data_IF_550520012519
#
_entry.id   IF_550520012519
#
_cell.length_a   1.000
_cell.length_b   1.000
_cell.length_c   1.000
_cell.angle_alpha   90.00
_cell.angle_beta   90.00
_cell.angle_gamma   90.00
#
_symmetry.space_group_name_H-M   'P 1'
#
loop_
_entity.id
_entity.type
_entity.pdbx_description
1 polymer ?
#
# COMPACT_ATOMS: atom_id res chain seq x y z
N UNK A 1 -2.55 -3.17 -34.94
CA UNK A 1 -2.49 -3.32 -34.15
C UNK A 1 -3.63 -2.69 -33.40
N UNK A 2 -4.39 -2.77 -31.88
CA UNK A 2 -5.26 -2.20 -31.40
C UNK A 2 -4.72 -1.62 -30.35
N UNK A 3 -5.23 -0.63 -29.70
CA UNK A 3 -5.19 0.02 -28.55
C UNK A 3 -5.95 -0.45 -27.27
N UNK A 4 -5.51 -0.48 -26.08
CA UNK A 4 -5.65 -0.69 -25.01
C UNK A 4 -7.57 0.76 -24.43
N UNK A 5 -7.70 1.36 -25.19
CA UNK A 5 -8.66 2.65 -25.54
C UNK A 5 -9.44 1.94 -26.25
N UNK A 6 -9.45 1.09 -27.11
CA UNK A 6 -10.32 0.58 -28.32
C UNK A 6 -10.73 -0.61 -27.52
N UNK A 7 -10.31 -1.73 -26.91
CA UNK A 7 -10.69 -2.53 -25.78
C UNK A 7 -11.49 -1.96 -25.18
N UNK A 8 -11.03 -1.13 -23.98
CA UNK A 8 -12.37 -0.59 -22.92
C UNK A 8 -13.25 0.03 -23.85
N UNK A 9 -13.20 1.06 -24.50
CA UNK A 9 -14.37 1.28 -25.31
C UNK A 9 -15.66 0.32 -25.35
N UNK A 10 -14.78 -0.85 -26.32
CA UNK A 10 -15.82 -1.95 -26.83
C UNK A 10 -16.55 -2.49 -25.86
N UNK A 11 -15.57 -3.01 -24.19
CA UNK A 11 -16.29 -3.57 -23.20
C UNK A 11 -17.13 -2.58 -22.72
N UNK A 12 -17.42 -1.38 -23.24
CA UNK A 12 -18.51 -0.27 -22.82
C UNK A 12 -19.45 -0.43 -23.34
N UNK A 13 -19.63 -1.22 -24.72
CA UNK A 13 -20.49 -0.99 -25.60
C UNK A 13 -21.25 -2.44 -25.52
N UNK A 14 -20.75 -3.62 -25.05
CA UNK A 14 -21.04 -4.95 -24.66
C UNK A 14 -22.31 -4.95 -23.21
N UNK A 15 -22.56 -3.87 -22.98
CA UNK A 15 -23.39 -3.74 -21.46
C UNK A 15 -22.75 -3.82 -20.37
N UNK A 16 -21.15 -3.32 -20.55
CA UNK A 16 -20.49 -3.54 -19.21
C UNK A 16 -20.82 -3.12 -17.57
N UNK A 17 -21.74 -1.86 -18.09
CA UNK A 17 -22.59 -1.98 -17.10
C UNK A 17 -22.87 -2.77 -16.34
N UNK A 18 -23.58 -3.93 -16.59
CA UNK A 18 -24.12 -4.77 -16.00
C UNK A 18 -24.13 -5.78 -15.04
N UNK A 19 -22.74 -6.80 -15.92
CA UNK A 19 -21.60 -7.35 -15.48
C UNK A 19 -20.73 -7.16 -14.58
N UNK A 20 -20.42 -7.58 -13.53
CA UNK A 20 -19.97 -7.30 -12.35
C UNK A 20 -18.01 -7.43 -12.79
N UNK A 21 -17.92 -8.32 -13.57
CA UNK A 21 -16.97 -8.89 -14.54
C UNK A 21 -16.51 -8.09 -15.03
N UNK A 22 -17.08 -7.62 -16.31
CA UNK A 22 -16.75 -6.31 -17.24
C UNK A 22 -16.35 -4.60 -16.69
N UNK A 23 -17.15 -4.37 -15.60
CA UNK A 23 -17.17 -3.35 -14.70
C UNK A 23 -15.42 -3.35 -14.34
N UNK A 24 -15.25 -4.46 -13.61
CA UNK A 24 -13.87 -4.87 -13.13
C UNK A 24 -12.75 -4.76 -13.91
N UNK A 25 -12.93 -5.25 -15.12
CA UNK A 25 -12.10 -5.02 -16.34
C UNK A 25 -11.97 -3.99 -17.01
N UNK A 26 -12.82 -3.10 -17.04
CA UNK A 26 -12.52 -1.74 -17.42
C UNK A 26 -12.20 -0.88 -16.34
N UNK A 27 -12.79 -0.77 -15.07
CA UNK A 27 -11.82 -0.23 -14.04
C UNK A 27 -10.64 -0.20 -13.88
N UNK A 28 -9.88 -1.96 -14.22
CA UNK A 28 -8.77 -2.37 -14.24
C UNK A 28 -8.03 -1.02 -15.79
N UNK A 29 -8.77 -1.52 -16.75
CA UNK A 29 -8.13 -0.68 -17.66
C UNK A 29 -7.71 0.54 -17.63
N UNK A 30 -8.84 1.25 -17.09
CA UNK A 30 -8.90 2.84 -16.87
C UNK A 30 -7.80 3.25 -15.89
N UNK A 31 -7.79 2.73 -14.34
CA UNK A 31 -7.14 3.51 -13.46
C UNK A 31 -5.78 2.53 -12.88
N UNK A 32 -5.02 0.91 -13.88
CA UNK A 32 -4.20 0.34 -13.43
C UNK A 32 -3.07 1.03 -14.26
N UNK A 33 -1.75 1.61 -13.58
CA UNK A 33 -0.77 2.08 -15.11
C UNK A 33 -0.48 1.02 -15.43
N UNK A 34 -0.71 0.93 -17.07
CA UNK A 34 -0.43 -0.21 -18.12
C UNK A 34 0.84 0.35 -18.94
N UNK A 35 1.67 -0.49 -19.00
CA UNK A 35 2.68 0.33 -19.64
C UNK A 35 3.10 0.34 -20.63
N UNK A 36 1.95 -0.36 -21.70
CA UNK A 36 1.56 -0.40 -22.74
C UNK A 36 0.29 0.20 -23.88
N UNK A 37 0.07 0.44 -24.44
CA UNK A 37 -1.22 1.21 -24.73
C UNK A 37 -1.75 0.00 -25.77
N UNK A 38 -0.23 -0.65 -25.99
CA UNK A 38 -1.02 -2.12 -27.06
C UNK A 38 -1.87 -2.71 -26.62
N UNK A 39 -2.94 -3.40 -27.14
CA UNK A 39 -3.86 -4.74 -26.43
C UNK A 39 -3.11 -5.96 -27.03
N UNK A 40 -2.81 -6.71 -26.43
CA UNK A 40 -2.53 -7.74 -26.02
C UNK A 40 -3.09 -9.20 -25.17
N UNK A 41 -2.46 -10.09 -25.15
CA UNK A 41 -3.37 -11.17 -24.15
C UNK A 41 -2.16 -11.10 -22.72
N UNK A 42 -0.91 -10.54 -22.97
CA UNK A 42 -0.22 -10.25 -21.65
C UNK A 42 -1.09 -9.36 -20.57
N UNK A 43 -1.46 -8.39 -20.96
CA UNK A 43 -2.71 -7.13 -20.48
C UNK A 43 -4.05 -7.93 -19.95
N UNK A 44 -4.87 -8.51 -20.44
CA UNK A 44 -5.68 -9.42 -20.15
C UNK A 44 -5.12 -10.61 -19.16
N UNK A 45 -3.61 -11.25 -18.59
CA UNK A 45 -2.64 -12.35 -17.92
C UNK A 45 -2.79 -11.28 -17.01
N UNK A 46 -2.63 -10.07 -17.00
CA UNK A 46 -2.11 -9.19 -15.89
C UNK A 46 -3.27 -8.45 -15.00
N UNK A 47 -4.82 -8.45 -15.58
CA UNK A 47 -5.96 -8.63 -14.84
C UNK A 47 -6.29 -9.59 -14.06
N UNK A 48 -6.14 -10.71 -14.94
CA UNK A 48 -6.83 -11.67 -13.52
C UNK A 48 -5.67 -11.95 -12.31
N UNK A 49 -4.41 -11.46 -12.88
CA UNK A 49 -3.48 -11.46 -11.46
C UNK A 49 -3.78 -10.44 -10.01
N UNK A 50 -4.15 -9.12 -10.67
CA UNK A 50 -5.26 -8.32 -9.95
C UNK A 50 -5.92 -8.50 -9.53
N UNK A 51 -7.01 -9.59 -10.00
CA UNK A 51 -8.43 -9.65 -9.66
C UNK A 51 -8.38 -11.02 -8.74
N UNK A 52 -7.37 -11.69 -9.11
CA UNK A 52 -7.22 -12.99 -8.17
C UNK A 52 -6.10 -12.72 -6.43
N UNK A 53 -5.70 -11.49 -6.53
CA UNK A 53 -5.73 -10.96 -5.48
C UNK A 53 -6.74 -11.02 -4.42
N UNK A 54 -7.57 -10.84 -5.05
CA UNK A 54 -9.18 -10.39 -3.67
C UNK A 54 -9.96 -11.96 -3.98
N UNK A 55 -10.05 -12.48 -2.54
CA UNK A 55 -10.80 -13.34 -2.30
C UNK A 55 -11.86 -13.69 -3.07
N UNK A 56 -12.78 -12.72 -3.24
CA UNK A 56 -14.47 -12.53 -4.06
C UNK A 56 -14.42 -13.13 -5.53
N UNK A 57 -12.67 -12.59 -5.96
CA UNK A 57 -13.04 -13.16 -7.60
C UNK A 57 -12.27 -14.73 -7.53
N UNK A 58 -11.39 -14.99 -6.47
CA UNK A 58 -11.04 -16.45 -6.34
C UNK A 58 -12.19 -17.67 -6.16
N UNK A 59 -13.38 -17.10 -5.00
CA UNK A 59 -14.37 -17.63 -4.84
C UNK A 59 -15.21 -17.63 -6.87
N UNK A 60 -14.89 -16.55 -7.21
CA UNK A 60 -16.61 -16.35 -8.17
C UNK A 60 -15.67 -16.25 -9.95
N UNK A 61 -14.45 -17.54 -9.76
CA UNK A 61 -13.44 -17.16 -10.66
C UNK A 61 -14.10 -17.46 -11.76
N UNK A 62 -14.95 -18.62 -12.19
CA UNK A 62 -15.35 -19.23 -13.52
C UNK A 62 -16.65 -18.04 -14.31
N UNK A 63 -17.17 -17.01 -13.45
CA UNK A 63 -18.01 -16.64 -13.78
C UNK A 63 -17.10 -15.63 -14.34
N UNK A 64 -16.20 -14.65 -13.93
CA UNK A 64 -14.96 -13.69 -13.92
C UNK A 64 -14.20 -14.40 -15.15
N UNK A 65 -13.76 -15.56 -15.39
CA UNK A 65 -13.15 -16.64 -16.50
C UNK A 65 -13.92 -15.68 -17.64
N UNK A 66 -14.68 -16.51 -17.68
CA UNK A 66 -15.91 -16.70 -18.83
C UNK A 66 -16.42 -15.54 -19.37
N UNK A 67 -16.55 -14.69 -18.94
CA UNK A 67 -16.99 -13.29 -19.14
C UNK A 67 -15.97 -12.47 -19.87
N UNK A 68 -14.81 -12.64 -19.20
CA UNK A 68 -13.41 -11.89 -19.77
C UNK A 68 -13.16 -12.50 -21.01
N UNK A 69 -13.24 -13.63 -20.91
CA UNK A 69 -12.48 -14.54 -22.27
C UNK A 69 -13.24 -14.45 -23.69
N UNK A 70 -14.63 -14.57 -23.14
CA UNK A 70 -15.82 -14.20 -24.23
C UNK A 70 -16.14 -12.81 -24.50
N UNK A 71 -15.60 -11.77 -23.73
CA UNK A 71 -15.43 -10.41 -24.51
C UNK A 71 -13.85 -10.06 -25.21
N UNK A 72 -12.57 -10.93 -24.88
CA UNK A 72 -11.42 -10.55 -25.76
C UNK A 72 -11.30 -11.72 -26.69
N UNK A 73 -12.16 -12.80 -26.86
CA UNK A 73 -11.99 -13.20 -28.20
C UNK A 73 -13.22 -12.57 -28.58
N UNK A 74 -14.01 -12.24 -28.64
CA UNK A 74 -14.89 -11.39 -29.37
C UNK A 74 -14.50 -10.15 -29.94
N UNK A 75 -13.69 -9.25 -29.27
CA UNK A 75 -12.72 -8.10 -29.64
C UNK A 75 -12.16 -8.47 -30.59
N UNK A 76 -10.62 -9.49 -30.41
CA UNK A 76 -9.78 -10.26 -31.43
C UNK A 76 -10.46 -10.72 -32.51
N UNK A 77 -11.63 -11.45 -32.19
CA UNK A 77 -12.52 -12.07 -33.93
C UNK A 77 -13.18 -10.60 -34.42
N UNK A 78 -13.48 -9.72 -34.17
CA UNK A 78 -14.09 -8.43 -34.90
C UNK A 78 -13.02 -7.55 -35.21
N UNK A 79 -12.10 -7.43 -34.51
CA UNK A 79 -10.82 -6.47 -35.16
C UNK A 79 -9.63 -7.55 -35.75
N UNK A 80 -9.96 -8.64 -36.59
CA UNK A 80 -9.20 -9.69 -37.28
C UNK A 80 -7.77 -9.12 -36.67
N UNK A 81 -7.39 -9.64 -35.61
CA UNK A 81 -5.84 -9.50 -34.57
C UNK A 81 -5.82 -10.41 -34.25
N UNK A 82 -3.98 -11.07 -34.74
CA UNK A 82 -3.42 -11.94 -34.64
C UNK A 82 -3.04 -12.21 -32.86
N UNK A 83 -3.43 -12.24 -32.11
CA UNK A 83 -3.61 -12.80 -31.02
C UNK A 83 -3.78 -13.85 -30.58
N UNK A 84 -3.08 -14.78 -29.81
CA UNK A 84 -2.67 -15.73 -29.41
C UNK A 84 -3.53 -15.73 -27.74
N UNK A 85 -4.79 -16.01 -27.33
CA UNK A 85 -5.31 -16.19 -26.37
C UNK A 85 -5.65 -17.32 -25.68
N UNK A 86 -4.87 -18.63 -26.17
CA UNK A 86 -4.54 -20.07 -25.34
C UNK A 86 -3.98 -19.69 -24.30
N UNK A 87 -2.78 -19.10 -23.60
CA UNK A 87 -2.25 -19.01 -22.57
C UNK A 87 -3.50 -18.04 -21.46
N UNK A 88 -4.21 -17.61 -21.93
CA UNK A 88 -5.55 -17.21 -20.97
C UNK A 88 -6.08 -18.75 -20.72
N UNK A 89 -6.13 -19.59 -21.43
CA UNK A 89 -6.89 -21.27 -20.64
C UNK A 89 -5.91 -21.81 -19.23
N UNK A 90 -5.08 -21.31 -19.07
CA UNK A 90 -4.12 -21.44 -18.05
C UNK A 90 -4.77 -20.71 -16.85
N UNK A 91 -5.64 -19.47 -16.74
CA UNK A 91 -6.46 -19.19 -15.64
C UNK A 91 -7.81 -20.09 -15.09
N UNK A 92 -8.17 -20.63 -15.99
CA UNK A 92 -9.94 -21.36 -16.06
C UNK A 92 -8.91 -22.30 -15.11
N UNK A 93 -7.99 -23.13 -15.79
CA UNK A 93 -8.09 -24.02 -14.90
C UNK A 93 -7.15 -24.64 -13.39
N UNK A 94 -6.10 -22.92 -13.60
CA UNK A 94 -5.05 -22.85 -12.31
C UNK A 94 -5.91 -22.97 -10.50
N UNK A 95 -5.34 -23.47 -10.08
CA UNK A 95 -5.98 -23.20 -8.39
C UNK A 95 -4.53 -22.06 -8.01
N UNK A 96 -5.77 -21.31 -7.25
CA UNK A 96 -5.06 -20.64 -6.50
C UNK A 96 -5.09 -21.40 -4.88
N UNK A 97 -3.67 -21.00 -4.00
CA UNK A 97 -3.78 -21.47 -2.82
C UNK A 97 -2.93 -20.61 -1.98
N UNK A 98 -4.27 -20.73 -0.67
CA UNK A 98 -3.94 -19.63 0.21
C UNK A 98 -2.53 -20.31 1.39
N UNK A 99 -1.70 -20.02 1.56
CA UNK A 99 -0.78 -20.37 2.41
C UNK A 99 -0.55 -19.19 3.85
N UNK A 100 -1.26 -19.64 5.00
CA UNK A 100 -1.19 -18.82 6.05
C UNK A 100 -0.23 -19.63 7.30
N UNK A 101 0.77 -20.36 6.66
CA UNK A 101 1.99 -20.49 7.84
C UNK A 101 2.86 -19.67 7.06
N UNK A 102 3.66 -18.71 8.12
CA UNK A 102 4.84 -17.89 7.71
C UNK A 102 5.53 -18.99 7.32
N UNK A 103 6.31 -19.49 7.72
CA UNK A 103 7.32 -20.42 7.33
C UNK A 103 7.52 -20.98 5.48
N UNK A 104 6.03 -21.67 5.46
CA UNK A 104 6.06 -22.37 3.98
C UNK A 104 5.88 -21.19 3.15
N UNK A 105 5.24 -20.12 3.73
CA UNK A 105 5.26 -18.37 3.17
C UNK A 105 6.55 -17.97 2.14
N UNK A 106 7.29 -17.94 3.30
CA UNK A 106 9.06 -17.68 3.17
C UNK A 106 9.89 -18.42 2.50
N UNK A 107 9.52 -19.89 2.81
CA UNK A 107 10.40 -20.87 1.88
C UNK A 107 9.95 -21.04 0.23
N UNK A 108 8.62 -20.91 -0.09
CA UNK A 108 7.90 -20.60 -1.18
C UNK A 108 8.67 -19.42 -1.96
N UNK A 109 8.55 -18.12 -1.07
CA UNK A 109 9.33 -16.78 -1.75
C UNK A 109 10.37 -17.00 -2.05
N UNK A 110 11.32 -17.57 -1.34
CA UNK A 110 12.57 -17.84 -1.24
C UNK A 110 13.18 -18.57 -2.66
N UNK A 111 12.31 -19.40 -2.64
CA UNK A 111 12.27 -20.91 -4.35
C UNK A 111 12.26 -20.28 -4.99
N UNK A 112 10.79 -19.38 -5.29
CA UNK A 112 10.77 -18.35 -6.32
C UNK A 112 11.98 -17.22 -6.95
N UNK A 113 12.50 -16.85 -5.76
CA UNK A 113 13.82 -15.60 -6.09
C UNK A 113 14.86 -16.44 -6.44
N UNK A 114 14.90 -17.53 -6.27
CA UNK A 114 16.17 -17.86 -6.66
C UNK A 114 15.93 -18.37 -7.85
N UNK A 115 14.57 -18.59 -8.31
CA UNK A 115 14.42 -19.49 -9.72
C UNK A 115 14.40 -17.88 -10.66
N UNK A 116 14.05 -16.85 -10.17
CA UNK A 116 14.08 -16.03 -10.99
C UNK A 116 15.04 -14.78 -10.99
N UNK A 117 15.92 -14.63 -10.36
CA UNK A 117 17.34 -14.24 -10.10
C UNK A 117 18.76 -14.94 -9.96
N UNK A 118 19.61 -15.20 -10.62
CA UNK A 118 20.65 -15.29 -10.17
C UNK A 118 21.02 -14.86 -8.87
N UNK A 119 21.40 -14.10 -8.00
CA UNK A 119 21.83 -13.63 -6.83
C UNK A 119 20.71 -12.51 -5.86
N UNK A 120 20.22 -13.63 -5.31
CA UNK A 120 18.67 -12.90 -4.60
C UNK A 120 19.13 -12.65 -3.27
N UNK A 121 19.92 -10.98 -3.59
CA UNK A 121 20.08 -10.15 -2.56
C UNK A 121 18.64 -9.63 -1.97
N UNK A 122 18.02 -10.63 -1.23
CA UNK A 122 16.70 -10.70 -0.81
C UNK A 122 16.34 -10.82 0.70
N UNK A 123 16.28 -9.80 1.48
CA UNK A 123 15.68 -10.60 2.71
C UNK A 123 14.08 -10.50 2.85
N UNK A 124 13.65 -11.70 3.55
CA UNK A 124 12.58 -11.67 3.96
C UNK A 124 11.91 -11.46 5.37
N UNK A 125 10.81 -10.88 6.03
CA UNK A 125 10.43 -10.22 7.02
C UNK A 125 9.32 -10.69 7.38
N UNK A 126 8.51 -11.19 8.37
CA UNK A 126 7.35 -11.52 8.64
C UNK A 126 6.85 -9.85 9.16
N UNK A 127 5.26 -9.95 8.82
CA UNK A 127 4.78 -8.80 9.03
C UNK A 127 3.15 -9.24 9.54
N UNK A 128 2.17 -8.74 9.64
CA UNK A 128 0.93 -9.04 10.79
C UNK A 128 0.13 -9.51 9.01
N UNK A 129 -1.22 -10.46 9.78
CA UNK A 129 -2.36 -10.90 8.31
C UNK A 129 -1.33 -11.89 7.17
N UNK A 130 -0.62 -13.00 7.93
CA UNK A 130 -0.09 -13.82 6.47
C UNK A 130 0.70 -13.13 5.43
N UNK A 131 1.57 -11.76 5.94
CA UNK A 131 2.05 -10.63 5.09
C UNK A 131 3.33 -11.54 4.83
N UNK A 132 4.26 -10.93 3.73
CA UNK A 132 5.77 -11.25 3.96
C UNK A 132 6.39 -9.56 3.22
N UNK A 133 6.55 -9.36 4.20
CA UNK A 133 7.74 -7.75 3.05
C UNK A 133 8.93 -8.45 2.25
N UNK A 134 9.31 -8.21 1.38
CA UNK A 134 10.56 -8.39 0.98
C UNK A 134 11.52 -7.21 0.67
N UNK A 135 12.93 -7.42 1.01
CA UNK A 135 13.78 -6.49 1.11
C UNK A 135 14.93 -6.72 -0.28
N UNK A 136 15.23 -6.37 -1.28
CA UNK A 136 15.92 -6.52 -2.60
C UNK A 136 16.51 -5.78 -3.18
N UNK A 137 17.90 -5.62 -2.45
CA UNK A 137 18.87 -4.62 -2.77
C UNK A 137 19.33 -4.64 -4.37
N UNK A 138 19.33 -4.01 -5.35
CA UNK A 138 19.23 -3.97 -6.53
C UNK A 138 21.00 -3.57 -6.80
N UNK A 139 21.33 -3.54 -7.99
CA UNK A 139 22.18 -2.42 -8.41
C UNK A 139 22.38 -1.49 -8.01
N UNK A 140 23.58 -0.88 -7.53
CA UNK A 140 23.86 0.67 -7.12
C UNK A 140 22.92 1.14 -6.39
N UNK A 141 23.27 0.11 -4.86
CA UNK A 141 22.15 0.31 -4.06
C UNK A 141 20.77 1.24 -3.37
N UNK A 142 20.19 0.17 -4.74
CA UNK A 142 18.71 0.78 -5.07
C UNK A 142 17.87 -0.49 -4.19
N UNK A 143 17.04 0.05 -3.91
CA UNK A 143 16.05 -0.50 -2.61
C UNK A 143 14.63 -1.25 -3.30
N UNK A 144 14.07 -2.56 -3.35
CA UNK A 144 13.17 -3.01 -3.75
C UNK A 144 12.12 -3.52 -2.66
N UNK A 145 11.13 -2.97 -2.31
CA UNK A 145 10.13 -3.47 -1.21
C UNK A 145 9.37 -3.85 -1.99
N UNK A 146 8.74 -5.15 -1.72
CA UNK A 146 7.20 -5.77 -1.75
C UNK A 146 6.93 -6.74 -0.79
N UNK A 147 5.41 -6.25 -1.00
CA UNK A 147 4.49 -6.94 0.44
C UNK A 147 3.82 -7.72 -0.29
N UNK A 148 3.99 -9.16 0.24
CA UNK A 148 3.31 -10.60 -0.13
C UNK A 148 2.05 -10.46 0.39
N UNK A 149 0.78 -10.98 -0.06
CA UNK A 149 0.17 -11.95 0.19
C UNK A 149 -0.03 -13.35 0.65
N UNK A 150 -0.83 -14.08 1.45
CA UNK A 150 -1.11 -15.55 1.04
C UNK A 150 -1.47 -16.14 0.05
N UNK A 151 -1.76 -15.38 -0.93
CA UNK A 151 -2.06 -16.44 -2.13
C UNK A 151 -0.87 -16.10 -3.68
N UNK A 152 -0.97 -17.73 -3.89
CA UNK A 152 -0.11 -18.51 -4.88
C UNK A 152 -0.86 -19.32 -5.97
N UNK A 153 -0.14 -19.16 -6.94
CA UNK A 153 -0.69 -19.79 -7.90
C UNK A 153 0.89 -21.55 -8.37
N UNK A 154 0.38 -22.34 -9.19
CA UNK A 154 1.07 -23.41 -9.60
C UNK A 154 1.65 -23.11 -11.06
N UNK A 155 2.90 -22.53 -11.40
CA UNK A 155 3.20 -22.37 -12.96
C UNK A 155 4.43 -23.31 -12.83
N UNK A 156 4.48 -24.21 -13.99
CA UNK A 156 5.75 -25.55 -14.24
C UNK A 156 5.90 -25.71 -12.88
N UNK A 157 5.42 -26.00 -12.39
CA UNK A 157 5.54 -27.23 -10.84
C UNK A 157 5.97 -26.06 -9.70
N UNK A 158 6.64 -25.05 -10.04
CA UNK A 158 6.69 -23.97 -8.79
C UNK A 158 5.55 -23.15 -8.42
N UNK A 159 5.28 -22.98 -7.21
CA UNK A 159 4.93 -21.89 -6.72
C UNK A 159 4.54 -20.92 -6.90
N UNK A 160 3.91 -19.68 -7.12
CA UNK A 160 4.02 -18.23 -7.69
C UNK A 160 3.55 -17.84 -6.97
N UNK A 161 3.59 -16.81 -6.59
CA UNK A 161 2.99 -15.62 -5.73
C UNK A 161 2.45 -14.72 -6.73
N UNK A 162 0.97 -14.47 -6.46
CA UNK A 162 0.17 -13.79 -7.77
C UNK A 162 1.12 -12.62 -7.77
N UNK A 163 0.78 -11.27 -6.62
CA UNK A 163 1.61 -10.28 -6.87
C UNK A 163 1.32 -9.68 -5.46
N UNK A 164 2.34 -8.54 -5.43
CA UNK A 164 2.60 -8.09 -4.28
C UNK A 164 1.52 -7.12 -4.17
N UNK A 165 0.97 -6.72 -2.87
CA UNK A 165 0.04 -5.74 -2.42
C UNK A 165 1.21 -4.18 -2.32
N UNK A 166 1.77 -4.19 -2.03
CA UNK A 166 2.56 -3.29 -2.03
C UNK A 166 4.27 -3.44 -3.00
N UNK A 167 4.71 -1.92 -3.62
CA UNK A 167 5.73 -2.53 -4.83
C UNK A 167 6.18 -0.82 -4.66
N UNK A 168 7.07 -0.66 -3.94
CA UNK A 168 7.83 0.25 -3.91
C UNK A 168 9.20 0.18 -4.22
N UNK A 169 9.80 1.52 -4.80
CA UNK A 169 10.99 1.48 -5.32
C UNK A 169 11.90 3.17 -4.64
N UNK A 170 13.08 2.86 -3.91
CA UNK A 170 13.97 3.83 -3.59
C UNK A 170 15.14 3.41 -3.94
N UNK A 171 15.37 5.05 -3.81
CA UNK A 171 16.74 5.27 -4.59
C UNK A 171 18.32 4.91 -3.48
N UNK A 172 19.22 5.16 -3.73
CA UNK A 172 20.36 4.79 -2.58
C UNK A 172 20.30 5.63 -1.59
N UNK A 173 20.16 6.78 -1.91
CA UNK A 173 19.73 7.85 -0.64
C UNK A 173 18.48 7.55 0.27
N UNK A 174 17.59 6.19 -0.04
CA UNK A 174 16.46 5.97 0.44
C UNK A 174 15.62 6.98 0.88
N UNK A 175 15.55 7.65 -1.10
CA UNK A 175 13.70 8.25 -1.32
C UNK A 175 13.48 7.35 -2.23
N UNK A 176 12.23 7.82 -2.33
CA UNK A 176 11.28 7.03 -3.29
C UNK A 176 11.59 7.40 -4.80
N UNK A 177 12.01 6.13 -5.66
CA UNK A 177 12.64 6.64 -7.10
C UNK A 177 11.76 7.37 -7.95
N UNK A 178 11.95 8.01 -8.69
CA UNK A 178 10.57 9.26 -9.36
C UNK A 178 10.45 8.35 -10.38
N UNK A 179 10.92 7.58 -10.96
CA UNK A 179 11.43 7.08 -12.60
C UNK A 179 10.32 5.79 -12.33
N UNK A 180 9.80 5.61 -11.33
CA UNK A 180 9.31 4.18 -11.05
C UNK A 180 8.03 4.42 -10.61
N UNK A 181 6.74 3.54 -11.13
CA UNK A 181 5.65 3.82 -10.38
C UNK A 181 5.29 2.80 -9.70
N UNK A 182 4.90 3.24 -8.29
CA UNK A 182 4.49 2.59 -6.74
C UNK A 182 3.02 2.37 -6.97
N UNK A 183 3.10 0.96 -5.85
CA UNK A 183 2.10 0.68 -5.59
C UNK A 183 1.98 0.46 -4.23
N UNK A 184 1.14 0.88 -3.41
CA UNK A 184 0.83 1.36 -1.81
C UNK A 184 -0.34 0.58 -1.11
N UNK A 185 -0.29 -0.37 -0.66
CA UNK A 185 -1.66 -0.62 0.03
C UNK A 185 -1.89 0.31 1.04
N UNK A 186 -2.94 1.15 1.26
CA UNK A 186 -3.46 1.92 2.44
C UNK A 186 -4.26 1.13 3.25
N UNK A 187 -5.31 0.19 2.79
CA UNK A 187 -5.91 -0.26 3.86
C UNK A 187 -6.14 -1.61 2.99
N UNK A 188 -6.79 -2.79 3.66
CA UNK A 188 -7.53 -3.76 3.31
C UNK A 188 -8.00 -3.95 1.73
N UNK A 189 -7.75 -4.31 1.04
CA UNK A 189 -8.53 -3.61 -0.69
C UNK A 189 -8.49 -2.85 -0.84
N UNK A 190 -7.56 -1.56 -0.78
CA UNK A 190 -6.80 -0.73 -0.99
C UNK A 190 -5.56 0.03 -1.21
N UNK A 191 -5.91 0.44 -2.43
CA UNK A 191 -4.19 0.36 -3.10
C UNK A 191 -4.00 2.08 -3.81
N UNK A 192 -3.18 2.58 -3.20
CA UNK A 192 -2.49 3.43 -4.22
C UNK A 192 -1.78 2.88 -5.31
N UNK A 193 -1.84 3.43 -6.66
CA UNK A 193 -1.17 3.58 -7.90
C UNK A 193 -0.60 5.04 -8.07
N UNK A 194 0.23 4.69 -8.39
CA UNK A 194 1.09 6.24 -8.47
C UNK A 194 2.45 6.22 -9.17
N UNK A 195 3.05 7.76 -9.33
CA UNK A 195 4.52 8.42 -9.59
C UNK A 195 4.49 9.23 -8.67
N UNK A 196 5.76 9.34 -7.79
CA UNK A 196 6.34 10.22 -6.96
C UNK A 196 7.21 11.18 -7.91
N UNK A 197 7.17 12.16 -8.09
CA UNK A 197 8.28 13.36 -8.71
C UNK A 197 7.87 14.37 -8.32
N UNK A 198 9.42 15.37 -8.02
CA UNK A 198 9.67 16.27 -7.25
C UNK A 198 8.72 16.34 -6.03
N UNK A 199 9.18 15.85 -4.67
CA UNK A 199 8.35 15.58 -3.98
C UNK A 199 6.58 15.31 -3.62
N UNK A 200 5.93 15.24 -4.79
CA UNK A 200 5.11 15.16 -5.06
C UNK A 200 4.23 13.92 -5.72
N UNK A 201 2.89 13.34 -4.93
CA UNK A 201 2.45 12.49 -5.72
C UNK A 201 1.47 12.27 -6.75
N UNK A 202 1.48 11.54 -8.20
CA UNK A 202 0.45 11.77 -9.02
C UNK A 202 -0.12 10.04 -8.89
N UNK A 203 -1.24 9.77 -9.08
CA UNK A 203 -1.67 8.48 -8.84
C UNK A 203 -3.17 8.27 -8.79
N UNK A 204 -3.28 7.07 -8.50
CA UNK A 204 -5.19 6.98 -7.47
C UNK A 204 -5.26 6.04 -7.17
N UNK A 205 -6.28 6.57 -5.93
CA UNK A 205 -6.53 5.63 -4.98
C UNK A 205 -7.57 4.12 -5.35
N UNK A 206 -7.59 3.13 -5.76
CA UNK A 206 -8.13 2.24 -6.05
C UNK A 206 -8.70 1.03 -4.61
N UNK A 207 -10.03 1.06 -5.17
CA UNK A 207 -10.71 0.18 -4.07
C UNK A 207 -11.23 -1.17 -4.16
N UNK A 208 -11.27 -1.87 -3.41
CA UNK A 208 -12.15 -3.83 -3.89
C UNK A 208 -11.95 -4.25 -4.79
N UNK A 209 -12.81 -5.36 -4.51
CA UNK A 209 -12.72 -6.52 -5.83
C UNK A 209 -13.06 -5.79 -6.98
N UNK A 210 -13.91 -4.94 -7.19
CA UNK A 210 -14.33 -4.23 -8.58
C UNK A 210 -13.27 -3.15 -9.50
N UNK A 211 -11.62 -2.94 -8.25
CA UNK A 211 -10.90 -2.23 -8.76
C UNK A 211 -11.44 -0.81 -9.49
N UNK A 212 -12.27 -0.18 -8.24
CA UNK A 212 -13.21 1.17 -8.41
C UNK A 212 -12.38 2.22 -8.11
N UNK A 213 -11.82 3.11 -8.84
CA UNK A 213 -11.57 4.55 -8.28
C UNK A 213 -11.89 4.92 -7.08
N UNK A 214 -11.06 5.19 -6.56
CA UNK A 214 -11.96 5.37 -4.50
C UNK A 214 -11.63 7.16 -4.37
N UNK A 215 -9.89 7.85 -4.66
CA UNK A 215 -9.52 9.04 -5.76
C UNK A 215 -8.37 9.16 -5.75
N UNK A 216 -8.10 10.58 -6.40
CA UNK A 216 -6.95 10.83 -7.27
C UNK A 216 -6.16 11.40 -6.33
N UNK A 217 -4.91 11.36 -6.43
CA UNK A 217 -3.77 11.92 -6.12
C UNK A 217 -3.28 13.16 -7.10
N UNK A 218 -3.56 14.23 -7.33
CA UNK A 218 -3.43 15.37 -8.34
C UNK A 218 -2.03 16.47 -7.81
N UNK A 219 -0.37 16.09 -7.61
CA UNK A 219 0.71 16.51 -7.31
C UNK A 219 0.07 17.14 -6.13
N UNK A 220 0.19 16.64 -5.24
CA UNK A 220 0.21 16.78 -3.55
C UNK A 220 1.15 16.21 -2.66
N UNK A 221 1.68 17.23 -1.98
CA UNK A 221 2.99 16.20 -0.70
C UNK A 221 2.26 15.27 -0.21
N UNK A 222 2.55 14.19 0.53
CA UNK A 222 2.02 12.96 0.88
C UNK A 222 1.52 13.60 2.51
N UNK A 223 2.39 14.60 3.00
CA UNK A 223 1.43 14.84 4.50
C UNK A 223 -0.06 15.56 3.71
N UNK A 224 -0.43 15.92 2.80
CA UNK A 224 -1.85 15.90 2.55
C UNK A 224 -2.88 14.83 2.52
N UNK A 225 -2.78 13.36 2.18
CA UNK A 225 -3.46 12.48 2.57
C UNK A 225 -2.49 11.47 3.38
N UNK A 226 -3.25 11.98 4.94
CA UNK A 226 -2.50 11.42 5.75
C UNK A 226 -2.74 9.82 6.00
N UNK A 227 -3.90 9.30 5.29
CA UNK A 227 -3.88 7.74 5.62
C UNK A 227 -3.01 7.25 4.77
N UNK A 228 -2.59 7.37 3.47
CA UNK A 228 -1.58 7.05 2.46
C UNK A 228 0.05 7.14 3.60
N UNK A 229 0.17 8.45 3.90
CA UNK A 229 1.19 8.40 4.69
C UNK A 229 1.63 7.93 6.05
N UNK A 230 0.82 7.60 6.69
CA UNK A 230 0.12 6.65 7.32
C UNK A 230 0.91 5.06 6.86
N UNK A 231 0.29 4.80 6.13
CA UNK A 231 0.36 3.44 5.29
C UNK A 231 1.92 3.05 5.09
N UNK A 232 2.64 4.44 4.30
CA UNK A 232 4.07 4.17 3.93
C UNK A 232 5.16 4.14 5.26
N UNK A 233 4.80 4.92 6.16
CA UNK A 233 5.67 5.00 7.33
C UNK A 233 5.26 3.80 8.17
N UNK A 234 4.30 3.13 8.49
CA UNK A 234 4.09 1.47 8.92
C UNK A 234 4.53 0.33 8.12
N UNK A 235 5.25 0.76 6.63
CA UNK A 235 5.72 -0.23 6.00
C UNK A 235 7.17 0.47 6.34
N UNK A 236 7.84 1.70 6.15
CA UNK A 236 9.21 1.52 6.63
C UNK A 236 10.07 1.50 7.72
N UNK A 237 8.79 1.54 8.90
CA UNK A 237 9.84 0.99 10.20
C UNK A 237 10.02 0.01 10.43
N UNK A 238 9.92 -0.92 8.96
CA UNK A 238 10.56 -2.46 9.42
C UNK A 238 11.89 -2.70 8.46
N UNK A 239 12.18 -1.10 7.98
CA UNK A 239 13.89 -1.08 7.34
C UNK A 239 14.39 0.19 7.16
N UNK A 240 13.81 1.85 7.39
CA UNK A 240 14.18 2.76 7.87
C UNK A 240 14.63 2.63 9.00
N UNK A 241 16.21 2.81 9.27
CA UNK A 241 16.36 3.51 10.59
C UNK A 241 15.64 4.57 11.29
N UNK A 242 14.77 4.94 12.46
CA UNK A 242 13.96 5.52 12.93
C UNK A 242 14.96 6.66 13.69
N UNK A 243 16.10 6.71 13.85
CA UNK A 243 17.11 7.95 14.36
C UNK A 243 17.06 8.39 13.33
N UNK A 244 17.20 7.93 12.06
CA UNK A 244 17.40 8.99 10.58
C UNK A 244 16.02 9.61 9.85
N UNK A 245 14.90 8.86 10.44
CA UNK A 245 13.43 9.46 10.20
C UNK A 245 12.95 10.87 10.30
N UNK A 246 13.27 11.91 9.46
CA UNK A 246 12.99 13.11 9.93
C UNK A 246 11.83 13.07 10.61
N UNK A 247 10.56 12.67 10.42
CA UNK A 247 9.29 12.92 11.19
C UNK A 247 9.13 12.05 12.60
N UNK A 248 10.10 10.91 12.68
CA UNK A 248 10.04 10.27 14.17
C UNK A 248 11.15 11.85 15.08
N UNK A 249 12.22 12.41 14.32
CA UNK A 249 12.89 13.02 15.23
C UNK A 249 12.00 14.61 15.31
N UNK A 250 11.58 14.83 14.61
CA UNK A 250 10.50 16.20 14.77
C UNK A 250 9.60 15.51 16.33
N UNK A 251 8.71 14.23 16.09
CA UNK A 251 8.04 13.59 16.73
C UNK A 251 8.42 13.77 18.46
N UNK A 252 10.28 13.82 18.21
CA UNK A 252 10.74 13.18 19.54
C UNK A 252 10.96 14.48 19.82
N UNK A 253 11.84 15.51 19.38
CA UNK A 253 12.06 16.58 19.54
C UNK A 253 11.00 17.57 20.09
N UNK A 254 9.72 17.53 19.85
CA UNK A 254 8.42 18.36 20.16
C UNK A 254 8.24 17.81 21.49
N UNK A 255 8.36 16.15 21.88
CA UNK A 255 8.39 15.75 23.61
C UNK A 255 9.68 16.57 24.23
N UNK A 256 10.12 16.39 23.54
CA UNK A 256 11.57 16.68 24.32
C UNK A 256 11.48 18.33 24.63
N UNK A 257 10.84 19.05 23.84
CA UNK A 257 10.45 20.59 24.28
C UNK A 257 9.19 21.15 25.22
N UNK A 258 8.55 19.72 24.98
CA UNK A 258 7.50 20.15 26.01
C UNK A 258 7.95 19.84 27.64
N UNK A 259 8.67 18.89 26.93
CA UNK A 259 9.07 18.71 28.67
C UNK A 259 10.04 19.62 29.35
N UNK A 260 10.99 20.59 28.40
CA UNK A 260 11.42 21.59 28.65
C UNK A 260 10.67 22.98 29.41
N UNK A 261 9.97 23.23 28.71
CA UNK A 261 8.72 24.42 28.76
C UNK A 261 8.17 24.34 30.09
N UNK A 262 7.88 22.81 30.07
CA UNK A 262 7.09 22.40 32.07
C UNK A 262 8.21 22.47 33.17
N UNK A 263 9.22 22.33 32.45
CA UNK A 263 10.46 22.61 33.40
C UNK A 263 10.67 24.07 34.05
N UNK A 264 10.83 24.81 32.39
CA UNK A 264 11.71 26.39 32.68
C UNK A 264 10.46 27.17 32.88
N UNK A 265 9.13 26.63 33.25
CA UNK A 265 7.57 27.75 34.27
C UNK A 265 7.46 28.75 33.06
N UNK A 266 7.45 28.53 31.80
CA UNK A 266 7.02 28.91 31.19
C UNK A 266 5.36 29.89 31.17
N UNK A 267 5.24 31.16 30.85
CA UNK A 267 3.66 31.38 30.11
C UNK A 267 2.79 29.95 29.20
N UNK A 268 1.64 29.71 29.66
CA UNK A 268 1.22 28.89 28.74
C UNK A 268 1.57 27.33 28.92
N UNK A 269 2.38 26.93 29.41
CA UNK A 269 3.24 25.32 29.60
C UNK A 269 2.22 24.29 29.31
N UNK A 270 1.39 24.83 30.11
CA UNK A 270 0.33 23.55 30.30
C UNK A 270 -0.33 23.36 29.11
N UNK A 271 -1.14 24.07 28.62
CA UNK A 271 -1.86 24.61 27.72
C UNK A 271 -0.96 23.82 26.50
N UNK A 272 0.33 24.24 25.94
CA UNK A 272 0.78 23.98 24.68
C UNK A 272 1.29 22.53 25.26
N UNK A 273 1.95 21.95 26.32
CA UNK A 273 2.37 20.75 26.60
C UNK A 273 0.69 19.54 26.42
N UNK A 274 0.14 19.69 27.06
CA UNK A 274 -1.14 19.17 27.19
C UNK A 274 -1.79 18.70 25.47
N UNK A 275 -1.49 19.96 24.78
CA UNK A 275 -1.73 19.85 23.29
C UNK A 275 -1.03 18.91 22.55
N UNK A 276 0.47 18.56 22.94
CA UNK A 276 1.34 18.51 22.28
C UNK A 276 1.12 16.84 22.37
N UNK A 277 1.26 16.36 23.48
CA UNK A 277 0.45 14.95 24.57
C UNK A 277 -0.14 14.24 23.20
N UNK A 278 -1.89 14.94 23.32
CA UNK A 278 -2.66 14.26 22.74
C UNK A 278 -2.31 14.02 21.05
N UNK A 279 -1.80 14.85 20.70
CA UNK A 279 -1.14 14.89 19.10
C UNK A 279 0.37 13.89 19.04
N UNK A 280 0.96 13.66 19.95
CA UNK A 280 2.09 12.43 20.08
C UNK A 280 1.50 11.28 20.72
N UNK A 281 0.27 11.11 21.67
CA UNK A 281 -0.27 9.77 21.87
C UNK A 281 -1.01 9.95 20.24
N UNK A 282 -1.30 10.01 19.55
CA UNK A 282 -2.37 9.61 18.76
C UNK A 282 -1.04 9.29 17.35
N UNK A 283 -0.26 10.28 17.48
CA UNK A 283 0.79 9.77 16.23
C UNK A 283 1.62 8.56 16.44
N UNK A 284 1.93 8.33 17.80
CA UNK A 284 2.65 6.96 18.18
C UNK A 284 1.79 5.77 18.16
N UNK A 285 0.77 5.83 18.23
CA UNK A 285 -0.59 5.15 18.35
C UNK A 285 -0.62 4.63 16.66
N UNK A 286 -0.66 5.40 15.74
CA UNK A 286 -0.93 5.13 14.55
C UNK A 286 0.51 4.64 13.99
N UNK A 287 1.53 5.13 13.87
CA UNK A 287 2.79 4.89 13.40
C UNK A 287 3.45 4.09 14.22
N UNK A 288 3.93 4.12 15.32
CA UNK A 288 5.02 3.39 16.33
C UNK A 288 4.20 3.16 17.48
N UNK A 289 3.30 1.79 17.56
CA UNK A 289 2.54 1.47 18.51
C UNK A 289 3.88 0.42 19.36
N UNK A 290 4.91 -0.23 18.54
CA UNK A 290 5.63 -0.99 19.90
C UNK A 290 7.09 0.08 19.79
N UNK A 291 6.83 1.11 19.86
CA UNK A 291 8.35 1.77 19.98
C UNK A 291 8.36 2.09 21.32
N UNK A 292 9.78 1.33 22.54
CA UNK A 292 9.79 1.82 23.48
C UNK A 292 10.25 2.98 23.92
N UNK A 293 10.67 3.57 22.84
CA UNK A 293 11.88 5.15 23.20
C UNK A 293 10.36 5.92 23.27
N UNK A 294 9.89 6.36 22.43
CA UNK A 294 8.88 6.94 22.32
C UNK A 294 7.67 7.00 23.27
N UNK A 295 7.47 5.29 24.02
CA UNK A 295 6.56 5.33 25.09
C UNK A 295 7.39 5.62 26.41
N UNK A 296 8.83 5.58 26.47
CA UNK A 296 9.32 5.99 27.26
C UNK A 296 9.20 7.53 27.65
N UNK A 297 9.38 8.79 26.65
CA UNK A 297 9.46 10.06 26.40
C UNK A 297 8.33 10.30 26.78
N UNK A 298 7.05 9.67 26.25
CA UNK A 298 6.04 10.13 26.43
C UNK A 298 5.16 10.52 27.52
N UNK A 299 5.93 8.78 28.55
CA UNK A 299 5.57 8.50 29.90
C UNK A 299 6.13 9.69 31.07
N UNK A 300 7.24 10.33 30.50
CA UNK A 300 7.96 11.16 31.38
C UNK A 300 7.35 12.74 31.04
N UNK A 301 6.81 12.72 29.86
CA UNK A 301 6.36 14.26 29.88
C UNK A 301 4.78 14.16 30.56
N UNK A 302 4.21 12.76 30.45
CA UNK A 302 2.76 13.04 31.61
C UNK A 302 3.37 13.04 33.03
N UNK A 303 4.48 12.38 33.67
CA UNK A 303 4.90 12.93 34.91
C UNK A 303 4.89 14.15 35.31
N UNK A 304 5.76 15.16 34.34
CA UNK A 304 5.94 16.24 34.11
C UNK A 304 4.40 17.31 34.07
N UNK A 305 3.61 16.98 33.16
CA UNK A 305 2.34 17.74 33.44
C UNK A 305 1.90 17.09 34.85
N UNK A 306 1.31 16.17 35.35
CA UNK A 306 1.28 15.79 36.17
C UNK A 306 1.66 16.57 37.84
N UNK A 307 2.72 16.48 37.80
CA UNK A 307 3.92 17.22 38.57
C UNK A 307 3.03 19.38 38.41
N UNK A 308 3.34 19.13 37.74
CA UNK A 308 2.96 20.62 37.04
C UNK A 308 1.63 20.90 37.58
N UNK A 309 0.56 20.47 37.20
CA UNK A 309 -0.29 20.46 37.67
C UNK A 309 -0.95 20.77 39.09
N UNK A 310 -0.23 19.74 40.09
CA UNK A 310 -0.11 20.02 41.09
C UNK A 310 0.50 21.07 41.94
N UNK A 311 1.14 21.85 42.03
CA UNK A 311 2.04 23.14 41.29
C UNK A 311 1.12 24.42 41.34
N UNK A 312 0.55 24.16 39.99
CA UNK A 312 -0.24 25.07 39.75
C UNK A 312 -1.27 25.63 41.00
N UNK A 313 -1.36 26.99 41.73
CA UNK A 313 -2.20 27.42 42.19
C UNK A 313 -3.85 27.10 41.99
N UNK A 314 -4.84 26.91 42.81
CA UNK A 314 -6.10 26.80 42.36
C UNK A 314 -6.59 27.97 41.87
N UNK A 315 -6.59 28.37 40.47
CA UNK A 315 -7.19 29.20 39.92
C UNK A 315 -8.57 28.63 39.76
N UNK A 316 -9.60 29.52 40.12
CA UNK A 316 -11.00 29.12 40.50
C UNK A 316 -10.93 29.12 39.08
N UNK A 317 -12.53 27.87 38.86
CA UNK A 317 -13.13 27.95 37.92
C UNK A 317 -12.80 27.85 36.24
N UNK A 318 -12.50 26.57 35.97
CA UNK A 318 -11.97 26.36 34.43
C UNK A 318 -14.00 26.03 34.20
N UNK A 319 -14.41 27.10 33.17
CA UNK A 319 -15.78 26.44 32.69
C UNK A 319 -15.23 26.03 31.61
N UNK A 320 -15.87 24.57 31.71
CA UNK A 320 -15.70 23.95 30.88
C UNK A 320 -16.59 24.44 29.21
N UNK A 321 -15.99 24.25 27.87
CA UNK A 321 -16.57 24.30 26.69
C UNK A 321 -17.72 23.96 26.63
N UNK A 322 -18.73 23.70 26.27
CA UNK A 322 -20.04 23.19 26.21
C UNK A 322 -20.00 22.41 24.92
N UNK A 323 -20.04 21.91 24.65
CA UNK A 323 -20.19 20.74 23.86
C UNK A 323 -21.48 21.14 22.55
N UNK A 324 -20.62 21.43 21.63
CA UNK A 324 -21.45 21.74 20.38
C UNK A 324 -22.46 20.27 20.07
N UNK A 325 -24.14 20.03 19.89
CA UNK A 325 -24.83 19.67 19.68
C UNK A 325 -24.22 19.69 18.06
#
# INVERSE_FOLDING_TARGET
MASVTQFSNFIMHLQGHRDLSLITLNNFLKYYPINDDQFDSNLIHQFFLYAFRHKYWQQNKEPLFNAIFTATNNFVKQNYLNTDLQPLLFWKENKIFDIHNHQDQQDVLNQFFRFKTAEPNVNLLELDNDRTLMLQVLDGQRLNIKVFGPYFYLKHGLLTPILPYSDLFYSPEMELDTNKAQTLEIENNVFLHGVFSNGLWRGQIIRGYTLQKYSGLNMGKLTEFPEVFRALKKLEINYINLETDPDYLKLKATIEKSIQILESNGENCLEIAMKNMIRVEKIRKQLFPNDKSLKYLISTLEVCLLRRMKQAPQVSEYNAPKEFE
#
